data_IF_856034057333
#
_entry.id   IF_856034057333
#
_cell.length_a   1.000
_cell.length_b   1.000
_cell.length_c   1.000
_cell.angle_alpha   90.00
_cell.angle_beta   90.00
_cell.angle_gamma   90.00
#
_symmetry.space_group_name_H-M   'P 1'
#
loop_
_entity.id
_entity.type
_entity.pdbx_description
1 polymer ?
#
# COMPACT_ATOMS: atom_id res chain seq x y z
N UNK A 1 -37.85 15.21 -51.60
CA UNK A 1 -38.37 14.07 -50.08
C UNK A 1 -37.65 12.84 -50.08
N UNK A 2 -37.39 12.10 -51.65
CA UNK A 2 -36.55 11.03 -51.67
C UNK A 2 -34.87 11.04 -51.13
N UNK A 3 -34.51 11.77 -51.15
CA UNK A 3 -33.35 12.23 -50.82
C UNK A 3 -32.90 12.46 -49.09
N UNK A 4 -33.88 12.31 -48.40
CA UNK A 4 -33.90 12.50 -46.92
C UNK A 4 -34.46 10.88 -46.66
N UNK A 5 -34.72 10.27 -47.01
CA UNK A 5 -35.24 9.16 -46.87
C UNK A 5 -33.47 7.87 -47.57
N UNK A 6 -33.58 8.28 -48.32
CA UNK A 6 -32.34 7.60 -48.64
C UNK A 6 -30.87 8.12 -47.74
N UNK A 7 -30.93 9.23 -47.47
CA UNK A 7 -29.40 9.65 -46.19
C UNK A 7 -30.19 8.41 -45.09
N UNK A 8 -31.37 8.74 -44.43
CA UNK A 8 -32.03 7.97 -43.05
C UNK A 8 -31.42 6.36 -43.24
N UNK A 9 -31.86 5.68 -44.58
CA UNK A 9 -31.29 4.16 -44.69
C UNK A 9 -30.33 4.29 -45.24
N UNK A 10 -29.30 4.97 -45.51
CA UNK A 10 -27.98 4.98 -45.40
C UNK A 10 -27.02 5.00 -44.04
N UNK A 11 -27.59 5.95 -43.26
CA UNK A 11 -27.20 6.18 -41.76
C UNK A 11 -27.59 4.53 -41.03
N UNK A 12 -28.75 4.49 -41.38
CA UNK A 12 -29.44 3.03 -40.53
C UNK A 12 -28.30 1.99 -40.96
N UNK A 13 -27.88 1.74 -42.63
CA UNK A 13 -27.02 0.62 -42.86
C UNK A 13 -25.73 0.72 -41.96
N UNK A 14 -25.23 2.05 -42.71
CA UNK A 14 -24.06 2.28 -41.79
C UNK A 14 -23.93 2.05 -40.05
N UNK A 15 -24.72 2.26 -39.42
CA UNK A 15 -25.25 1.78 -38.25
C UNK A 15 -25.28 0.42 -37.75
N UNK A 16 -26.05 -0.73 -38.74
CA UNK A 16 -26.13 -1.86 -38.49
C UNK A 16 -24.97 -2.65 -38.94
N UNK A 17 -24.02 -2.00 -40.11
CA UNK A 17 -22.56 -2.58 -39.79
C UNK A 17 -21.53 -2.33 -38.86
N UNK A 18 -21.81 -0.87 -38.39
CA UNK A 18 -21.25 -0.46 -37.41
C UNK A 18 -21.04 -1.54 -35.88
N UNK A 19 -22.39 -1.87 -35.58
CA UNK A 19 -23.04 -2.44 -34.74
C UNK A 19 -22.71 -4.06 -34.63
N UNK A 20 -22.53 -4.92 -36.03
CA UNK A 20 -22.14 -5.82 -36.26
C UNK A 20 -20.62 -6.34 -36.40
N UNK A 21 -20.07 -5.02 -36.64
CA UNK A 21 -18.58 -5.49 -36.19
C UNK A 21 -18.14 -5.36 -34.77
N UNK A 22 -18.59 -4.23 -33.94
CA UNK A 22 -18.81 -4.19 -32.64
C UNK A 22 -19.46 -5.58 -31.89
N UNK A 23 -19.97 -6.16 -33.01
CA UNK A 23 -20.42 -7.69 -31.70
C UNK A 23 -19.48 -9.08 -31.97
N UNK A 24 -18.98 -8.37 -34.00
CA UNK A 24 -17.69 -9.91 -33.90
C UNK A 24 -16.37 -9.50 -33.51
N UNK A 25 -16.14 -8.50 -33.17
CA UNK A 25 -14.70 -8.21 -32.77
C UNK A 25 -14.62 -8.74 -31.28
N UNK A 26 -14.93 -8.38 -30.23
CA UNK A 26 -15.14 -9.71 -28.78
C UNK A 26 -14.98 -11.09 -29.81
N UNK A 27 -16.07 -11.58 -30.20
CA UNK A 27 -15.92 -12.80 -30.64
C UNK A 27 -14.72 -13.26 -31.15
N UNK A 28 -14.15 -12.54 -32.43
CA UNK A 28 -12.90 -13.05 -32.83
C UNK A 28 -11.57 -13.01 -31.93
N UNK A 29 -11.72 -11.76 -31.00
CA UNK A 29 -10.88 -11.63 -30.11
C UNK A 29 -10.67 -12.27 -28.77
N UNK A 30 -11.75 -13.52 -28.45
CA UNK A 30 -11.96 -14.31 -27.85
C UNK A 30 -11.41 -15.14 -28.50
N UNK A 31 -11.57 -15.78 -29.49
CA UNK A 31 -11.42 -17.10 -29.95
C UNK A 31 -9.61 -17.08 -30.88
N UNK A 32 -8.84 -15.48 -30.47
CA UNK A 32 -7.25 -16.08 -30.75
C UNK A 32 -6.47 -16.16 -29.54
N UNK A 33 -5.21 -17.03 -29.82
CA UNK A 33 -4.26 -17.05 -28.63
C UNK A 33 -3.82 -16.40 -28.34
N UNK A 34 -3.45 -16.19 -27.10
CA UNK A 34 -3.08 -15.05 -25.82
C UNK A 34 -1.81 -14.28 -26.81
N UNK A 35 -0.90 -14.97 -27.27
CA UNK A 35 0.50 -14.37 -28.18
C UNK A 35 -0.35 -13.70 -29.11
N UNK A 36 -1.30 -14.04 -29.57
CA UNK A 36 -1.56 -12.97 -31.09
C UNK A 36 -2.48 -11.85 -31.06
N UNK A 37 -2.62 -11.84 -29.80
CA UNK A 37 -3.65 -10.27 -29.46
C UNK A 37 -2.54 -9.03 -29.36
N UNK A 38 -1.36 -9.49 -28.76
CA UNK A 38 -0.38 -8.14 -28.80
C UNK A 38 0.49 -7.79 -30.24
N UNK A 39 -0.01 -8.62 -30.72
CA UNK A 39 0.47 -8.81 -32.27
C UNK A 39 -0.71 -7.74 -33.24
N UNK A 40 -2.11 -8.30 -32.79
CA UNK A 40 -3.16 -7.39 -33.56
C UNK A 40 -3.22 -6.17 -32.94
N UNK A 41 -3.12 -5.88 -31.42
CA UNK A 41 -2.96 -4.28 -30.73
C UNK A 41 -2.42 -3.53 -31.27
N UNK A 42 -0.49 -4.01 -31.86
CA UNK A 42 0.27 -3.47 -32.78
C UNK A 42 0.24 -3.22 -33.74
N UNK A 43 -0.46 -3.95 -34.43
CA UNK A 43 -1.21 -3.51 -36.33
C UNK A 43 -2.50 -2.87 -36.11
N UNK A 44 -3.16 -2.97 -35.17
CA UNK A 44 -4.10 -2.19 -35.36
C UNK A 44 -3.78 -0.59 -34.78
N UNK A 45 -2.59 -0.60 -34.09
CA UNK A 45 -2.80 1.41 -33.88
C UNK A 45 -1.77 1.35 -35.06
N UNK A 46 -1.31 0.93 -35.56
CA UNK A 46 0.06 1.20 -36.90
C UNK A 46 -0.90 1.53 -37.92
N UNK A 47 -1.94 0.79 -38.28
CA UNK A 47 -2.94 1.30 -39.10
C UNK A 47 -4.16 2.40 -38.87
N UNK A 48 -4.33 2.38 -37.55
CA UNK A 48 -5.19 3.77 -37.36
C UNK A 48 -4.00 5.02 -37.60
N UNK A 49 -3.23 4.84 -37.51
CA UNK A 49 -1.91 5.86 -37.67
C UNK A 49 -1.75 6.28 -38.64
N UNK A 50 -1.60 5.39 -39.87
CA UNK A 50 -2.17 5.12 -41.39
C UNK A 50 -2.95 6.10 -41.61
N UNK A 51 -4.31 6.05 -41.58
CA UNK A 51 -5.13 6.24 -41.14
C UNK A 51 -5.59 7.71 -40.92
N UNK A 52 -5.39 7.98 -39.74
CA UNK A 52 -5.08 9.47 -39.09
C UNK A 52 -4.03 10.31 -40.34
N UNK A 53 -3.07 9.70 -40.81
CA UNK A 53 -2.35 10.45 -41.76
C UNK A 53 -3.33 10.89 -42.83
N UNK A 54 -4.12 9.99 -43.54
CA UNK A 54 -4.63 10.37 -44.69
C UNK A 54 -6.00 10.95 -44.25
N UNK A 55 -6.70 10.86 -43.53
CA UNK A 55 -8.15 11.37 -42.63
C UNK A 55 -7.57 13.09 -42.60
N UNK A 56 -6.22 13.19 -42.42
CA UNK A 56 -6.12 15.03 -41.93
C UNK A 56 -5.25 15.51 -43.03
N UNK A 57 -4.92 14.46 -44.62
CA UNK A 57 -4.91 15.21 -45.80
C UNK A 57 -6.22 15.07 -46.77
N UNK A 58 -7.28 14.45 -46.11
CA UNK A 58 -8.55 14.61 -46.79
C UNK A 58 -9.73 15.67 -46.23
N UNK A 59 -10.82 16.02 -47.44
CA UNK A 59 -11.77 16.93 -47.10
C UNK A 59 -12.66 16.45 -46.06
N UNK A 60 -12.57 15.85 -44.94
CA UNK A 60 -13.29 15.38 -44.31
C UNK A 60 -14.23 16.18 -42.75
N UNK A 61 -14.84 15.80 -42.03
CA UNK A 61 -15.70 16.52 -41.16
C UNK A 61 -14.68 16.18 -40.01
N UNK A 62 -14.85 17.36 -39.08
CA UNK A 62 -13.96 17.37 -37.66
C UNK A 62 -14.83 16.64 -36.99
N UNK A 63 -16.48 16.44 -36.87
CA UNK A 63 -17.02 15.81 -36.31
C UNK A 63 -16.83 13.90 -36.86
N UNK A 64 -16.21 13.71 -37.85
CA UNK A 64 -15.95 12.24 -38.56
C UNK A 64 -14.54 12.01 -37.79
N UNK A 65 -13.66 12.66 -37.90
CA UNK A 65 -12.44 13.09 -37.35
C UNK A 65 -12.15 13.02 -35.46
N UNK A 66 -13.46 13.42 -35.08
CA UNK A 66 -13.60 13.08 -33.40
C UNK A 66 -14.22 11.99 -33.35
N UNK A 67 -14.94 11.38 -34.19
CA UNK A 67 -16.01 10.24 -33.96
C UNK A 67 -14.72 8.80 -34.15
N UNK A 68 -13.81 8.88 -35.34
CA UNK A 68 -12.94 8.18 -35.73
C UNK A 68 -12.14 7.94 -34.28
N UNK A 69 -11.35 9.07 -33.71
CA UNK A 69 -10.34 9.00 -32.31
C UNK A 69 -11.15 8.45 -31.46
N UNK A 70 -12.23 8.74 -30.82
CA UNK A 70 -13.21 7.61 -30.07
C UNK A 70 -13.19 6.44 -30.17
N UNK A 71 -13.63 6.20 -31.19
CA UNK A 71 -13.77 4.69 -31.63
C UNK A 71 -12.37 4.17 -31.65
N UNK A 72 -11.18 4.81 -31.80
CA UNK A 72 -9.65 4.09 -31.80
C UNK A 72 -9.88 3.66 -30.74
N UNK A 73 -9.91 5.17 -29.54
CA UNK A 73 -9.74 4.93 -28.60
C UNK A 73 -10.36 3.56 -27.37
N UNK A 74 -11.26 3.19 -28.03
CA UNK A 74 -12.86 2.41 -27.67
C UNK A 74 -12.21 0.67 -27.81
N UNK A 75 -11.45 1.24 -29.13
CA UNK A 75 -11.21 -0.48 -30.01
C UNK A 75 -9.62 -0.81 -29.20
N UNK A 76 -8.83 0.56 -28.72
CA UNK A 76 -7.68 0.11 -28.05
C UNK A 76 -7.88 0.14 -26.71
N UNK A 77 -8.88 0.26 -25.86
CA UNK A 77 -9.19 -0.32 -24.54
C UNK A 77 -9.77 -1.78 -24.65
N UNK A 78 -10.69 -2.16 -25.82
CA UNK A 78 -11.28 -3.66 -26.07
C UNK A 78 -10.03 -4.43 -26.40
N UNK A 79 -8.83 -3.79 -27.14
CA UNK A 79 -7.38 -4.76 -27.29
C UNK A 79 -6.63 -4.75 -26.27
N UNK A 80 -6.89 -3.76 -25.62
CA UNK A 80 -5.97 -3.65 -23.92
C UNK A 80 -6.31 -4.65 -23.06
N UNK A 81 -8.05 -4.78 -22.93
CA UNK A 81 -8.73 -5.14 -22.15
C UNK A 81 -8.89 -6.71 -22.00
N UNK A 82 -8.85 -7.40 -23.75
CA UNK A 82 -8.38 -9.03 -23.76
C UNK A 82 -6.65 -9.58 -24.24
N UNK A 83 -6.37 -8.11 -24.54
CA UNK A 83 -4.43 -8.66 -24.51
C UNK A 83 -4.16 -8.86 -23.45
N UNK A 84 -3.10 -10.18 -22.70
CA UNK A 84 -2.98 -10.27 -21.43
C UNK A 84 -1.80 -9.12 -21.36
N UNK A 85 -2.36 -8.45 -20.46
CA UNK A 85 -1.90 -6.81 -19.74
C UNK A 85 -0.35 -7.29 -20.03
N UNK A 86 0.54 -6.39 -21.21
CA UNK A 86 1.78 -6.20 -21.18
C UNK A 86 1.91 -4.91 -20.58
N UNK A 87 2.03 -4.83 -19.27
CA UNK A 87 2.23 -4.36 -18.21
C UNK A 87 1.99 -5.62 -17.17
N UNK A 88 3.12 -6.01 -17.33
CA UNK A 88 3.36 -7.01 -16.49
C UNK A 88 2.81 -8.56 -16.05
N UNK A 89 3.16 -9.56 -17.06
CA UNK A 89 3.45 -11.09 -17.28
C UNK A 89 4.73 -11.34 -15.95
N UNK A 90 3.89 -10.85 -14.62
CA UNK A 90 4.41 -10.95 -13.32
C UNK A 90 4.00 -10.67 -12.15
N UNK A 91 3.02 -11.13 -11.37
CA UNK A 91 2.03 -10.28 -10.30
C UNK A 91 2.82 -8.64 -9.96
N UNK A 92 2.34 -7.62 -10.65
CA UNK A 92 2.57 -6.26 -10.38
C UNK A 92 2.46 -6.23 -8.60
N UNK A 93 2.81 -6.63 -7.54
CA UNK A 93 2.43 -6.18 -6.23
C UNK A 93 2.05 -5.11 -5.54
N UNK A 94 1.26 -5.07 -5.19
CA UNK A 94 0.69 -3.98 -4.57
C UNK A 94 1.76 -3.14 -3.67
N UNK A 95 2.36 -2.05 -4.40
CA UNK A 95 2.79 -1.56 -3.64
C UNK A 95 3.05 -0.87 -2.00
N UNK A 96 1.97 -0.90 -1.49
CA UNK A 96 1.49 -0.82 0.00
C UNK A 96 1.92 -2.07 0.29
N UNK A 97 2.59 -3.79 -0.13
CA UNK A 97 2.62 -4.80 0.74
C UNK A 97 4.19 -5.15 0.70
N UNK A 98 4.50 -4.30 0.25
CA UNK A 98 6.35 -3.76 -0.10
C UNK A 98 6.95 -2.39 0.55
N UNK A 99 5.64 -1.92 2.07
CA UNK A 99 5.65 -1.08 2.63
C UNK A 99 6.12 -1.83 3.61
N UNK A 100 5.21 -2.85 4.22
CA UNK A 100 5.75 -3.47 5.57
C UNK A 100 6.54 -5.02 4.95
N UNK A 101 7.64 -5.00 6.29
CA UNK A 101 8.23 -5.98 6.33
C UNK A 101 8.27 -6.89 7.64
N UNK A 102 8.47 -7.96 7.97
CA UNK A 102 7.99 -9.11 8.62
C UNK A 102 9.68 -8.86 9.80
N UNK A 103 9.29 -8.70 10.91
CA UNK A 103 10.44 -8.05 12.21
C UNK A 103 10.14 -9.98 12.88
N UNK A 104 11.54 -10.39 13.05
CA UNK A 104 12.00 -11.00 14.11
C UNK A 104 12.70 -10.66 14.91
N UNK A 105 12.78 -10.89 15.82
CA UNK A 105 13.37 -10.63 17.35
C UNK A 105 14.31 -11.97 17.90
N UNK A 106 15.48 -11.62 18.28
CA UNK A 106 16.62 -12.55 18.74
C UNK A 106 16.88 -11.88 19.83
N UNK A 107 18.23 -12.78 20.54
CA UNK A 107 19.19 -12.75 21.54
C UNK A 107 19.86 -13.75 21.67
N UNK A 108 21.21 -13.64 21.59
CA UNK A 108 22.74 -14.35 20.22
C UNK A 108 21.97 -15.12 19.41
N UNK A 109 21.93 -16.51 19.31
CA UNK A 109 21.44 -17.24 18.37
C UNK A 109 20.20 -17.80 18.86
N UNK A 110 19.07 -17.07 19.79
CA UNK A 110 17.73 -17.79 20.16
C UNK A 110 16.97 -16.50 19.59
N UNK A 111 15.85 -17.02 19.02
CA UNK A 111 14.21 -16.92 18.14
C UNK A 111 13.79 -16.29 19.71
N UNK A 112 12.86 -14.69 19.49
CA UNK A 112 11.94 -14.56 20.43
C UNK A 112 10.72 -14.68 19.77
N UNK A 113 10.18 -13.61 19.15
CA UNK A 113 9.06 -13.35 19.27
C UNK A 113 8.77 -12.21 17.45
N UNK A 114 7.72 -12.80 17.01
CA UNK A 114 7.53 -11.80 15.30
C UNK A 114 6.95 -10.66 15.70
N UNK A 115 7.25 -9.80 14.83
CA UNK A 115 6.24 -8.86 15.01
C UNK A 115 5.99 -8.02 13.40
N UNK A 116 5.61 -6.71 13.17
CA UNK A 116 5.34 -6.14 11.67
C UNK A 116 6.43 -5.01 12.37
N UNK A 117 6.90 -4.38 11.36
CA UNK A 117 6.83 -2.95 10.54
C UNK A 117 7.16 -2.57 9.17
N UNK A 118 7.49 -1.28 9.54
CA UNK A 118 6.79 -0.71 8.42
C UNK A 118 7.88 0.55 7.70
N UNK A 119 8.53 0.73 6.33
CA UNK A 119 9.50 1.89 6.17
C UNK A 119 8.68 3.39 5.58
N UNK A 120 9.37 4.42 6.79
CA UNK A 120 9.25 5.63 6.28
C UNK A 120 10.30 6.48 6.19
N UNK A 121 10.55 7.00 4.87
CA UNK A 121 11.01 8.20 4.65
C UNK A 121 11.34 9.80 4.85
N UNK A 122 12.27 10.31 5.52
CA UNK A 122 12.16 11.58 5.48
C UNK A 122 13.35 12.33 5.04
N UNK A 123 12.97 12.87 3.98
CA UNK A 123 13.82 13.67 2.90
C UNK A 123 14.78 12.11 2.93
N UNK A 124 16.28 12.59 2.01
CA UNK A 124 16.72 11.03 1.98
C UNK A 124 17.14 9.92 2.73
N UNK A 125 16.52 10.08 4.33
CA UNK A 125 16.71 9.52 5.48
C UNK A 125 15.34 8.18 5.28
N UNK A 126 15.61 7.04 5.36
CA UNK A 126 15.04 6.01 5.53
C UNK A 126 15.32 5.29 7.15
N UNK A 127 14.07 5.15 7.73
CA UNK A 127 13.12 4.56 9.06
C UNK A 127 12.60 3.11 8.60
N UNK A 128 13.03 2.28 9.70
CA UNK A 128 12.06 1.31 10.22
C UNK A 128 11.33 1.40 11.30
N UNK A 129 9.67 1.89 11.10
CA UNK A 129 9.35 2.00 12.40
C UNK A 129 8.26 0.81 12.75
N UNK A 130 8.13 0.41 13.94
CA UNK A 130 7.55 -0.12 14.68
C UNK A 130 7.13 0.07 16.15
N UNK A 131 6.04 -1.34 16.89
CA UNK A 131 5.92 -0.88 18.43
C UNK A 131 7.24 -1.00 19.53
N UNK A 132 7.47 -0.16 20.20
CA UNK A 132 8.49 0.16 21.07
C UNK A 132 8.69 -1.27 21.75
N UNK A 133 7.29 -2.08 22.04
CA UNK A 133 7.51 -3.23 23.05
C UNK A 133 8.01 -4.47 22.22
N UNK A 134 8.16 -3.98 21.03
CA UNK A 134 8.92 -5.09 20.09
C UNK A 134 10.10 -5.07 20.08
N UNK A 135 10.92 -3.90 20.20
CA UNK A 135 12.39 -3.59 20.83
C UNK A 135 12.41 -3.76 22.31
N UNK A 136 12.31 -3.52 23.02
CA UNK A 136 11.70 -3.46 24.68
C UNK A 136 10.95 -3.36 25.44
N UNK A 137 10.58 -4.75 25.99
CA UNK A 137 9.40 -4.70 26.94
C UNK A 137 9.74 -5.63 28.09
N UNK A 138 9.75 -4.61 28.91
CA UNK A 138 10.37 -4.75 30.75
C UNK A 138 9.03 -5.62 31.39
N UNK A 139 7.98 -5.29 30.88
CA UNK A 139 6.48 -5.89 31.66
C UNK A 139 6.39 -7.59 31.44
N UNK A 140 6.73 -8.00 29.89
CA UNK A 140 7.33 -9.56 29.65
C UNK A 140 8.39 -9.96 29.58
N UNK A 141 9.50 -9.18 30.21
CA UNK A 141 10.94 -8.86 30.11
C UNK A 141 11.86 -9.56 28.31
N UNK A 142 11.15 -8.92 27.33
CA UNK A 142 11.42 -9.15 26.24
C UNK A 142 12.74 -7.87 25.84
N UNK A 143 13.67 -8.53 26.01
CA UNK A 143 14.87 -7.18 25.29
C UNK A 143 15.69 -8.11 24.11
N UNK A 144 15.59 -8.16 23.07
CA UNK A 144 16.31 -8.33 21.55
C UNK A 144 17.50 -7.99 21.54
N UNK A 145 18.51 -8.21 21.35
CA UNK A 145 19.82 -8.01 21.14
C UNK A 145 19.55 -7.57 19.42
N UNK A 146 19.08 -8.23 18.64
CA UNK A 146 19.20 -7.55 17.30
C UNK A 146 17.65 -7.65 17.03
N UNK A 147 16.95 -6.99 15.23
CA UNK A 147 15.96 -7.66 14.88
C UNK A 147 16.46 -7.96 13.45
N UNK A 148 15.63 -8.98 13.02
CA UNK A 148 15.76 -8.75 11.68
C UNK A 148 14.76 -8.83 10.59
N UNK A 149 14.68 -8.51 9.46
CA UNK A 149 13.67 -7.82 8.40
C UNK A 149 13.68 -8.73 7.16
N UNK A 150 12.76 -8.58 6.54
CA UNK A 150 12.79 -9.87 5.17
C UNK A 150 12.94 -8.18 4.24
N UNK A 151 13.33 -8.48 3.28
CA UNK A 151 13.63 -7.37 1.79
C UNK A 151 13.32 -8.20 0.72
N UNK A 152 11.96 -7.64 -0.03
CA UNK A 152 12.19 -8.45 -1.30
C UNK A 152 13.80 -7.26 -2.32
N UNK A 153 14.14 -8.34 -3.58
CA UNK A 153 15.24 -8.20 -3.71
C UNK A 153 14.80 -8.02 -5.64
N UNK A 154 13.61 -8.24 -6.07
CA UNK A 154 12.93 -8.28 -7.34
C UNK A 154 11.83 -8.24 -7.70
N UNK A 155 11.08 -6.92 -8.44
CA UNK A 155 10.19 -6.67 -8.43
C UNK A 155 8.96 -7.75 -9.29
N UNK A 156 10.09 -8.48 -9.92
CA UNK A 156 8.71 -9.48 -10.88
C UNK A 156 8.99 -11.37 -10.33
N UNK A 157 9.95 -11.22 -9.31
CA UNK A 157 9.99 -12.69 -8.46
C UNK A 157 10.20 -12.46 -7.26
N UNK A 158 9.26 -12.53 -6.60
CA UNK A 158 8.78 -12.33 -5.18
C UNK A 158 9.27 -13.08 -3.99
N UNK A 159 10.01 -14.33 -4.88
CA UNK A 159 10.55 -15.61 -4.21
C UNK A 159 12.07 -15.12 -3.57
N UNK A 160 12.16 -14.13 -4.64
CA UNK A 160 13.95 -13.05 -3.85
C UNK A 160 13.43 -12.45 -3.13
N UNK A 161 14.56 -12.76 -1.83
CA UNK A 161 13.95 -12.17 -0.46
C UNK A 161 15.64 -12.23 0.08
N UNK A 162 16.08 -11.35 0.66
CA UNK A 162 17.32 -11.20 1.59
C UNK A 162 16.74 -10.82 3.43
N UNK A 163 17.25 -11.56 3.95
CA UNK A 163 16.95 -10.84 5.65
C UNK A 163 18.14 -10.01 5.71
N UNK A 164 18.23 -8.97 6.30
CA UNK A 164 18.73 -7.99 6.87
C UNK A 164 18.63 -7.48 8.54
N UNK A 165 19.66 -8.07 9.10
CA UNK A 165 20.08 -7.68 10.20
C UNK A 165 20.25 -6.00 11.26
N UNK A 166 19.97 -6.36 12.28
CA UNK A 166 19.44 -4.16 12.60
C UNK A 166 19.94 -4.98 13.97
N UNK A 167 21.31 -4.59 14.84
CA UNK A 167 21.11 -4.59 16.30
C UNK A 167 20.70 -3.24 16.57
N UNK A 168 20.30 -3.62 17.60
CA UNK A 168 19.03 -2.62 18.77
C UNK A 168 20.03 -1.82 19.75
N UNK A 169 21.15 -2.76 20.28
CA UNK A 169 21.71 -2.12 21.41
C UNK A 169 23.30 -1.81 20.72
N UNK A 170 24.15 -0.59 20.99
CA UNK A 170 25.47 -0.30 21.09
C UNK A 170 25.66 0.51 22.14
N UNK A 171 26.87 -0.19 23.17
CA UNK A 171 27.70 0.29 24.36
C UNK A 171 26.40 0.60 25.35
N UNK A 172 25.19 -0.45 24.92
CA UNK A 172 24.02 -0.59 26.49
C UNK A 172 22.92 0.58 25.79
N UNK A 173 23.76 1.05 24.90
CA UNK A 173 22.23 2.16 24.49
C UNK A 173 21.52 2.03 23.29
N UNK A 174 20.03 2.06 23.63
CA UNK A 174 19.24 1.30 22.75
C UNK A 174 19.45 2.67 21.50
N UNK A 175 19.26 1.66 19.99
CA UNK A 175 19.83 2.11 18.38
C UNK A 175 18.42 3.01 18.39
N UNK A 176 17.42 2.92 18.80
CA UNK A 176 16.07 2.90 18.12
C UNK A 176 15.55 4.54 18.91
N UNK A 177 14.77 5.40 18.07
CA UNK A 177 13.99 6.49 18.52
C UNK A 177 12.53 6.37 19.42
N UNK A 178 12.53 6.93 20.08
CA UNK A 178 11.26 6.48 20.84
C UNK A 178 10.52 8.32 20.95
N UNK A 179 9.59 8.29 21.86
CA UNK A 179 8.82 9.57 22.33
C UNK A 179 8.40 8.84 23.85
N UNK A 180 7.89 10.96 24.42
CA UNK A 180 6.63 10.37 25.25
C UNK A 180 5.83 11.78 24.88
N UNK A 181 4.57 11.87 25.51
CA UNK A 181 3.94 12.62 25.68
C UNK A 181 3.29 12.88 26.73
N UNK A 182 2.32 13.68 26.69
CA UNK A 182 1.64 14.15 28.10
C UNK A 182 0.96 12.81 28.78
N UNK A 183 0.33 12.03 27.92
CA UNK A 183 -0.12 10.45 28.10
C UNK A 183 0.61 9.32 28.95
N UNK A 184 2.22 9.59 27.87
CA UNK A 184 3.03 8.86 28.86
C UNK A 184 4.14 8.61 27.56
N UNK A 185 4.97 7.12 27.86
CA UNK A 185 5.25 6.34 26.83
C UNK A 185 4.56 5.97 25.81
N UNK A 186 5.06 6.94 24.39
CA UNK A 186 4.41 6.39 23.30
C UNK A 186 4.87 4.99 22.94
N UNK A 187 4.39 3.88 22.67
CA UNK A 187 4.19 2.51 21.79
C UNK A 187 5.00 2.33 20.74
N UNK A 188 5.37 3.61 19.86
CA UNK A 188 6.08 3.57 18.29
C UNK A 188 7.44 4.23 18.94
N UNK A 189 8.02 3.40 17.98
CA UNK A 189 9.72 3.19 17.71
C UNK A 189 10.16 3.34 16.36
N UNK A 190 11.14 3.94 16.09
CA UNK A 190 11.89 4.48 14.43
C UNK A 190 13.01 4.01 14.84
N UNK A 191 13.72 3.32 14.05
CA UNK A 191 15.59 2.72 13.84
C UNK A 191 16.25 3.07 12.27
N UNK A 192 16.47 4.11 12.39
CA UNK A 192 17.20 4.99 10.78
C UNK A 192 17.62 3.75 10.15
N UNK A 193 18.20 3.58 9.18
CA UNK A 193 18.38 2.48 8.24
C UNK A 193 19.25 3.20 7.25
N UNK A 194 20.47 2.98 7.43
CA UNK A 194 21.68 3.36 6.52
C UNK A 194 21.06 2.46 5.32
N UNK A 195 21.06 3.13 4.71
CA UNK A 195 20.56 2.78 2.84
C UNK A 195 21.54 2.23 2.56
N UNK A 196 22.94 2.69 2.45
CA UNK A 196 24.00 1.84 1.80
C UNK A 196 24.20 0.74 2.45
N UNK A 197 23.88 0.03 3.58
CA UNK A 197 24.28 -1.09 4.11
C UNK A 197 22.81 -2.19 3.41
N UNK A 198 22.08 -1.62 2.57
CA UNK A 198 20.53 -2.44 2.52
C UNK A 198 21.53 -4.01 1.35
N UNK A 199 21.30 -4.70 1.09
CA UNK A 199 21.54 -5.80 0.50
C UNK A 199 21.27 -4.94 -1.01
N UNK A 200 21.97 -4.96 -2.02
CA UNK A 200 21.97 -5.10 -3.90
C UNK A 200 20.40 -5.31 -4.49
N UNK A 201 19.93 -4.13 -4.58
CA UNK A 201 18.87 -4.62 -4.98
C UNK A 201 17.33 -4.36 -4.11
N UNK A 202 17.77 -4.05 -2.81
CA UNK A 202 16.66 -4.40 -1.73
C UNK A 202 15.27 -3.21 -2.42
N UNK A 203 14.27 -3.85 -2.33
CA UNK A 203 12.96 -2.69 -2.77
C UNK A 203 12.35 -2.44 -1.58
N UNK A 204 12.48 -1.21 -1.29
CA UNK A 204 12.09 -0.30 0.10
C UNK A 204 10.80 1.22 -0.48
N UNK A 205 9.55 0.32 -0.57
CA UNK A 205 8.17 1.26 -1.12
C UNK A 205 8.35 1.84 0.53
N UNK A 206 8.15 2.95 1.21
CA UNK A 206 7.93 4.01 2.29
C UNK A 206 6.54 4.77 2.02
N UNK A 207 6.56 4.95 3.14
CA UNK A 207 5.03 5.99 3.43
C UNK A 207 6.35 7.21 3.77
N UNK A 208 5.85 8.55 3.77
CA UNK A 208 6.25 9.66 3.82
C UNK A 208 5.05 10.63 4.40
N UNK A 209 5.64 11.93 4.98
CA UNK A 209 5.04 13.15 5.19
C UNK A 209 3.41 13.36 4.80
N UNK A 210 3.65 13.09 3.39
CA UNK A 210 2.68 13.50 2.09
C UNK A 210 1.50 12.51 2.74
N UNK A 211 1.85 10.79 2.97
CA UNK A 211 0.95 10.08 3.23
C UNK A 211 0.20 10.40 4.79
N UNK A 212 0.60 10.99 6.04
CA UNK A 212 0.12 11.45 6.84
C UNK A 212 -1.08 13.13 6.54
N UNK A 213 -1.35 13.13 5.19
CA UNK A 213 -2.09 14.49 5.35
C UNK A 213 -3.90 13.88 5.06
N UNK A 214 -4.70 14.44 5.66
CA UNK A 214 -6.04 14.58 5.69
C UNK A 214 -6.21 15.55 4.10
N UNK A 215 -5.91 15.90 3.50
CA UNK A 215 -6.91 16.31 2.06
C UNK A 215 -7.93 17.20 2.58
N UNK A 216 -8.50 17.77 3.31
CA UNK A 216 -9.75 18.11 3.52
C UNK A 216 -10.53 17.10 4.20
N UNK A 217 -10.65 15.33 3.95
CA UNK A 217 -11.64 14.55 4.66
C UNK A 217 -10.53 13.63 5.37
N UNK A 218 -11.13 14.41 7.03
CA UNK A 218 -10.79 13.78 8.38
C UNK A 218 -11.19 12.45 8.33
N UNK A 219 -10.33 11.22 8.74
CA UNK A 219 -11.10 10.38 9.13
C UNK A 219 -12.56 10.07 9.86
N UNK A 220 -13.18 9.59 10.01
CA UNK A 220 -14.19 9.45 10.73
C UNK A 220 -14.85 7.90 11.70
N UNK A 221 -15.67 8.03 12.40
CA UNK A 221 -16.03 6.76 13.10
C UNK A 221 -16.36 5.89 12.18
N UNK A 222 -16.04 4.67 12.08
CA UNK A 222 -16.78 3.65 11.22
C UNK A 222 -16.47 3.57 9.45
N UNK A 223 -15.30 4.71 9.50
CA UNK A 223 -14.54 4.62 8.05
C UNK A 223 -13.46 3.49 8.07
N UNK A 224 -13.47 3.00 6.71
CA UNK A 224 -12.71 1.52 6.34
C UNK A 224 -10.96 1.74 6.63
N UNK A 225 -11.18 0.88 6.91
CA UNK A 225 -8.90 0.54 7.45
C UNK A 225 -8.68 -0.49 6.81
N UNK A 226 -7.34 -0.68 6.06
CA UNK A 226 -6.89 -2.11 6.49
C UNK A 226 -5.61 -1.89 7.28
N UNK A 227 -5.28 -2.90 7.87
CA UNK A 227 -3.87 -3.14 8.70
C UNK A 227 -3.48 -4.43 8.44
N UNK A 228 -2.01 -4.10 7.81
CA UNK A 228 -0.92 -4.87 6.68
C UNK A 228 0.49 -5.21 7.59
N UNK A 229 0.33 -6.65 7.62
CA UNK A 229 1.21 -7.23 8.68
C UNK A 229 1.27 -8.53 8.63
N UNK A 230 2.38 -9.09 9.74
CA UNK A 230 2.41 -10.41 10.21
C UNK A 230 2.19 -11.17 11.41
N UNK A 231 0.44 -11.13 11.35
CA UNK A 231 -0.02 -11.77 12.46
C UNK A 231 0.10 -12.77 12.90
N UNK A 232 0.65 -13.43 14.02
CA UNK A 232 1.26 -14.49 14.45
C UNK A 232 2.26 -15.12 13.39
N UNK A 233 2.94 -14.30 13.14
CA UNK A 233 3.97 -14.64 11.78
C UNK A 233 3.58 -15.46 10.74
N UNK A 234 2.27 -15.58 10.19
CA UNK A 234 1.42 -15.73 9.24
C UNK A 234 1.29 -14.95 8.33
N UNK A 235 2.42 -15.65 7.31
CA UNK A 235 2.05 -15.02 5.52
C UNK A 235 2.57 -16.00 4.80
N UNK A 236 2.49 -15.45 3.36
CA UNK A 236 3.16 -16.02 2.01
C UNK A 236 4.32 -16.55 2.13
N UNK A 237 4.42 -17.83 2.73
CA UNK A 237 6.49 -18.34 2.91
C UNK A 237 6.62 -18.43 1.40
N UNK A 238 6.52 -18.62 0.85
CA UNK A 238 6.84 -18.47 -0.70
C UNK A 238 7.37 -16.96 -1.30
N UNK A 239 6.52 -16.19 -1.33
CA UNK A 239 6.72 -14.58 -1.81
C UNK A 239 7.22 -13.52 -0.40
N UNK A 240 6.59 -13.89 0.17
CA UNK A 240 7.50 -13.44 1.70
C UNK A 240 6.58 -12.15 1.99
N UNK A 241 5.02 -12.14 1.26
CA UNK A 241 3.91 -10.87 1.59
C UNK A 241 3.64 -10.95 2.98
N UNK A 242 2.87 -9.60 3.42
CA UNK A 242 2.33 -9.54 4.40
C UNK A 242 0.34 -9.68 4.62
N UNK A 243 -0.14 -10.30 5.32
CA UNK A 243 -1.59 -10.38 5.41
C UNK A 243 -2.06 -9.11 5.72
N UNK A 244 -3.39 -8.40 4.78
CA UNK A 244 -4.18 -7.30 4.99
C UNK A 244 -5.50 -7.80 5.99
N UNK A 245 -4.84 -6.99 6.89
CA UNK A 245 -6.82 -7.22 7.57
C UNK A 245 -7.49 -6.18 7.51
N UNK A 246 -8.69 -6.38 6.98
CA UNK A 246 -10.15 -4.66 7.67
C UNK A 246 -10.37 -5.01 9.01
N UNK A 247 -10.02 -3.46 9.02
CA UNK A 247 -10.38 -3.00 10.07
C UNK A 247 -11.87 -1.36 9.72
N UNK A 248 -11.83 -1.02 11.12
CA UNK A 248 -12.64 0.16 10.41
C UNK A 248 -12.24 1.29 12.08
N UNK A 249 -12.47 2.58 11.95
CA UNK A 249 -11.91 3.49 13.33
C UNK A 249 -12.87 3.24 13.83
N UNK A 250 -12.47 2.89 15.32
CA UNK A 250 -14.14 2.64 16.60
C UNK A 250 -13.75 3.83 17.75
N UNK A 251 -13.27 4.77 17.54
CA UNK A 251 -13.41 5.89 18.47
C UNK A 251 -13.01 6.94 17.48
N UNK A 252 -13.54 8.51 18.06
CA UNK A 252 -13.59 10.11 17.85
C UNK A 252 -12.00 9.94 16.97
N UNK A 253 -11.63 9.96 15.92
CA UNK A 253 -10.32 10.11 15.37
C UNK A 253 -9.85 11.59 15.68
N UNK A 254 -9.08 12.41 16.29
CA UNK A 254 -8.71 13.12 16.35
C UNK A 254 -8.75 13.25 18.22
N UNK A 255 -9.52 12.56 18.59
CA UNK A 255 -9.31 12.68 19.98
C UNK A 255 -8.62 11.29 20.65
N UNK A 256 -7.80 11.98 21.38
CA UNK A 256 -6.99 11.00 22.13
C UNK A 256 -7.65 9.99 23.05
N UNK A 257 -7.92 8.54 22.94
CA UNK A 257 -8.34 7.59 24.21
C UNK A 257 -7.90 7.49 25.05
N UNK A 258 -8.56 7.68 26.24
CA UNK A 258 -8.27 7.87 28.00
C UNK A 258 -6.51 9.12 27.98
N UNK A 259 -6.70 9.88 27.05
CA UNK A 259 -5.88 11.15 27.20
C UNK A 259 -4.43 10.41 26.77
N UNK A 260 -4.12 9.37 25.84
CA UNK A 260 -3.10 8.62 25.51
C UNK A 260 -3.16 9.23 24.26
N UNK A 261 -2.01 8.97 23.72
CA UNK A 261 -1.89 9.07 21.92
C UNK A 261 -2.10 8.08 21.09
N UNK A 262 -2.82 7.65 21.26
CA UNK A 262 -3.86 6.64 20.26
C UNK A 262 -5.62 7.00 20.24
N UNK A 263 -6.16 6.07 18.80
CA UNK A 263 -7.27 6.06 18.47
C UNK A 263 -7.64 4.57 18.92
N UNK A 264 -9.22 4.09 18.74
CA UNK A 264 -9.23 2.83 18.67
C UNK A 264 -9.60 2.36 17.06
N UNK A 265 -9.49 1.04 17.10
CA UNK A 265 -10.26 0.60 15.58
C UNK A 265 -10.52 -1.13 15.92
N UNK A 266 -11.82 -0.90 15.17
CA UNK A 266 -12.22 -2.44 15.44
C UNK A 266 -11.78 -3.01 14.27
N UNK A 267 -11.41 -3.94 15.01
CA UNK A 267 -10.36 -5.80 13.82
C UNK A 267 -9.83 -6.82 14.44
N UNK A 268 -10.15 -8.06 13.80
CA UNK A 268 -9.81 -9.29 14.02
C UNK A 268 -8.01 -9.19 14.67
N UNK A 269 -6.95 -8.88 15.02
CA UNK A 269 -5.87 -8.76 14.71
C UNK A 269 -5.59 -9.42 15.93
N UNK A 270 -4.00 -10.35 15.71
CA UNK A 270 -3.71 -10.95 16.47
C UNK A 270 -1.95 -10.83 16.73
N UNK A 271 -1.49 -11.56 18.15
CA UNK A 271 -0.04 -11.28 18.27
C UNK A 271 0.56 -11.18 16.83
N UNK A 272 1.55 -10.41 17.15
CA UNK A 272 2.24 -10.25 15.44
C UNK A 272 2.12 -9.18 14.55
N UNK A 273 0.82 -8.96 15.18
CA UNK A 273 0.51 -7.36 14.20
C UNK A 273 0.84 -5.98 15.13
N UNK A 274 1.92 -6.07 15.91
CA UNK A 274 2.22 -4.91 16.57
C UNK A 274 3.27 -4.69 15.56
N UNK A 275 2.98 -3.10 15.43
CA UNK A 275 3.59 -2.19 14.95
C UNK A 275 3.20 -2.31 13.17
N UNK A 276 2.46 -2.85 12.91
CA UNK A 276 1.84 -2.70 11.24
C UNK A 276 1.46 -1.65 11.25
N UNK A 277 1.57 -1.02 10.02
CA UNK A 277 0.46 0.03 9.11
C UNK A 277 -0.90 -0.07 9.31
N UNK A 278 -1.82 1.48 9.82
CA UNK A 278 -3.14 1.44 9.92
C UNK A 278 -3.65 2.27 8.74
N UNK A 279 -3.93 2.25 7.34
CA UNK A 279 -4.29 2.59 6.52
C UNK A 279 -5.82 2.51 6.30
N UNK A 280 -6.07 4.02 5.38
CA UNK A 280 -7.01 4.32 4.85
C UNK A 280 -7.18 4.83 3.69
N UNK A 281 -7.84 3.91 2.35
CA UNK A 281 -7.50 4.33 1.25
C UNK A 281 -8.17 5.79 0.80
N UNK A 282 -7.25 6.49 -0.04
CA UNK A 282 -7.43 7.71 -0.35
C UNK A 282 -8.21 7.96 -1.81
N UNK A 283 -9.67 8.73 -1.54
CA UNK A 283 -10.43 8.81 -2.47
C UNK A 283 -10.01 9.72 -3.28
N UNK A 284 -9.96 9.76 -4.54
CA UNK A 284 -9.65 10.54 -5.95
C UNK A 284 -8.71 10.78 -6.36
N UNK A 285 -7.54 9.54 -6.21
CA UNK A 285 -6.48 10.35 -6.44
C UNK A 285 -5.65 8.81 -6.79
N UNK A 286 -5.75 8.79 -8.44
CA UNK A 286 -5.61 7.63 -9.62
C UNK A 286 -4.16 7.44 -9.27
N UNK A 287 -3.38 8.38 -9.51
CA UNK A 287 -2.14 8.61 -10.01
C UNK A 287 -1.35 8.78 -8.65
N UNK A 288 -1.22 8.74 -8.01
CA UNK A 288 -0.51 8.43 -6.59
C UNK A 288 0.04 7.27 -6.76
N UNK A 289 1.62 7.36 -6.48
CA UNK A 289 2.04 5.71 -6.46
C UNK A 289 1.68 5.12 -5.28
N UNK A 290 1.52 5.58 -4.16
CA UNK A 290 0.73 5.04 -3.06
C UNK A 290 -0.49 5.74 -2.26
N UNK A 291 -1.99 5.55 -2.90
CA UNK A 291 -3.16 6.06 -3.29
C UNK A 291 -3.49 5.70 -1.33
N UNK A 292 -2.66 5.87 -0.49
CA UNK A 292 -2.99 5.17 0.97
C UNK A 292 -2.92 6.58 1.93
N UNK A 293 -3.34 6.80 3.23
CA UNK A 293 -3.20 7.58 4.69
C UNK A 293 -2.84 6.64 5.49
N UNK A 294 -1.86 7.02 5.65
CA UNK A 294 -1.14 6.41 7.22
C UNK A 294 -1.70 7.29 8.46
N UNK A 295 -2.45 6.75 9.20
CA UNK A 295 -3.50 7.04 10.18
C UNK A 295 -2.52 6.62 11.56
N UNK A 296 -2.11 5.63 11.14
CA UNK A 296 -1.39 4.97 12.76
C UNK A 296 -0.60 3.54 12.64
N UNK A 297 0.35 3.48 13.75
CA UNK A 297 0.64 2.39 14.10
C UNK A 297 -0.10 1.58 15.25
N UNK A 298 0.15 -0.12 14.22
CA UNK A 298 -0.77 -0.98 15.46
C UNK A 298 -0.50 -1.15 16.31
N UNK A 299 -0.41 -1.08 18.11
CA UNK A 299 0.43 -1.81 18.92
C UNK A 299 -0.59 -2.81 20.05
N UNK A 300 -1.64 -2.93 20.51
CA UNK A 300 -1.79 -3.87 21.40
C UNK A 300 -3.26 -4.00 21.22
N UNK A 301 -3.97 -4.91 21.34
CA UNK A 301 -5.27 -5.18 21.60
C UNK A 301 -5.68 -4.36 22.98
N UNK A 302 -6.89 -3.86 22.41
CA UNK A 302 -7.68 -3.18 24.10
C UNK A 302 -8.43 -4.65 24.66
N UNK A 303 -7.94 -4.45 25.92
CA UNK A 303 -8.71 -5.60 26.41
C UNK A 303 -10.00 -5.11 28.44
N UNK A 304 -10.75 -5.16 28.45
CA UNK A 304 -11.53 -5.09 30.24
C UNK A 304 -11.15 -6.06 30.48
N UNK A 305 -10.17 -5.36 31.87
CA UNK A 305 -9.45 -6.32 32.80
C UNK A 305 -10.58 -6.68 33.64
N UNK A 306 -11.48 -6.36 33.54
CA UNK A 306 -12.42 -6.93 34.31
C UNK A 306 -13.51 -7.99 33.48
N UNK A 307 -13.58 -8.40 32.05
CA UNK A 307 -14.20 -9.05 31.79
C UNK A 307 -13.92 -10.77 31.96
N UNK A 308 -14.89 -11.84 32.15
CA UNK A 308 -15.01 -12.93 31.96
C UNK A 308 -14.73 -13.71 30.90
N UNK A 309 -13.23 -14.24 30.80
CA UNK A 309 -12.18 -14.65 30.08
C UNK A 309 -13.40 -15.71 29.51
N UNK A 310 -14.06 -16.92 30.04
CA UNK A 310 -14.86 -17.75 29.75
C UNK A 310 -16.47 -17.43 29.29
N UNK A 311 -16.63 -16.16 29.75
CA UNK A 311 -18.22 -16.02 28.73
C UNK A 311 -17.89 -15.02 28.23
N UNK A 312 -17.27 -14.00 28.30
CA UNK A 312 -17.25 -12.89 27.57
C UNK A 312 -16.35 -12.76 26.19
N UNK A 313 -16.70 -12.58 25.11
CA UNK A 313 -15.90 -12.64 23.64
C UNK A 313 -14.47 -11.35 24.33
N UNK A 314 -13.20 -11.82 23.64
CA UNK A 314 -12.59 -10.63 23.10
C UNK A 314 -13.81 -8.60 22.49
N UNK A 315 -13.14 -7.61 22.66
CA UNK A 315 -13.81 -6.35 22.76
C UNK A 315 -13.70 -6.64 20.92
N UNK A 316 -12.49 -7.13 20.12
CA UNK A 316 -12.18 -6.78 18.72
C UNK A 316 -11.51 -5.77 18.98
N UNK A 317 -11.14 -4.44 20.13
CA UNK A 317 -10.76 -3.49 19.80
C UNK A 317 -9.09 -3.17 19.64
N UNK A 318 -8.47 -2.46 19.20
CA UNK A 318 -7.70 -1.88 19.10
C UNK A 318 -6.84 -0.92 18.94
N UNK A 319 -5.56 -0.46 19.81
CA UNK A 319 -4.98 0.51 19.89
C UNK A 319 -3.98 0.84 19.04
N UNK A 320 -4.33 2.03 18.11
CA UNK A 320 -3.47 2.45 17.05
C UNK A 320 -2.78 3.82 17.37
N UNK A 321 -1.33 3.78 17.71
CA UNK A 321 -0.72 5.34 17.97
C UNK A 321 -1.14 6.05 16.60
N UNK A 322 -0.94 7.32 16.59
CA UNK A 322 -0.88 8.34 15.79
C UNK A 322 0.56 7.94 15.00
N UNK A 323 -0.15 8.44 13.69
CA UNK A 323 1.08 8.52 12.97
C UNK A 323 1.80 9.86 12.60
N UNK A 324 1.51 10.97 13.25
CA UNK A 324 2.19 12.13 13.26
C UNK A 324 3.09 11.96 14.32
N UNK A 325 3.30 11.11 15.21
CA UNK A 325 4.68 10.86 16.06
C UNK A 325 5.60 10.74 15.39
N UNK A 326 5.59 10.41 14.07
CA UNK A 326 6.74 9.77 13.34
C UNK A 326 7.63 10.99 12.37
N UNK A 327 6.70 12.55 12.58
CA UNK A 327 7.42 13.51 12.60
C UNK A 327 8.29 13.91 13.63
N UNK A 328 8.25 13.73 14.68
CA UNK A 328 9.03 13.26 15.70
C UNK A 328 9.84 12.68 15.97
N UNK A 329 9.94 11.39 15.87
CA UNK A 329 10.78 10.26 15.61
C UNK A 329 11.49 10.59 14.66
N UNK A 330 11.39 11.01 13.52
CA UNK A 330 12.43 10.78 12.13
C UNK A 330 12.75 12.44 12.27
N UNK A 331 12.60 13.46 12.92
CA UNK A 331 13.37 14.78 13.06
C UNK A 331 14.59 14.89 12.99
N UNK A 332 15.39 15.86 12.63
CA UNK A 332 16.72 16.14 12.75
C UNK A 332 17.00 15.55 14.00
N UNK A 333 18.39 14.65 14.34
CA UNK A 333 18.58 13.97 15.40
C UNK A 333 18.91 15.59 16.04
N UNK A 334 18.93 15.35 18.02
CA UNK A 334 19.00 16.21 18.60
C UNK A 334 20.40 16.15 19.13
N UNK A 335 20.65 17.51 18.71
CA UNK A 335 22.39 18.13 18.88
C UNK A 335 22.87 17.26 20.38
N UNK A 336 24.03 16.52 20.11
CA UNK A 336 24.37 15.41 21.16
C UNK A 336 24.55 16.41 22.65
N UNK A 337 23.62 16.00 23.49
CA UNK A 337 23.80 16.51 24.78
C UNK A 337 22.19 17.64 25.55
N UNK A 338 21.34 17.04 24.54
CA UNK A 338 20.18 17.37 25.01
C UNK A 338 19.07 16.48 25.13
N UNK A 339 18.53 16.40 26.15
CA UNK A 339 17.05 15.51 26.35
C UNK A 339 16.49 16.18 25.84
N UNK A 340 15.42 15.42 24.60
CA UNK A 340 14.50 15.86 23.82
C UNK A 340 13.32 15.98 24.82
N UNK A 341 13.36 16.91 24.79
CA UNK A 341 12.21 17.85 25.36
C UNK A 341 11.29 18.62 24.32
N UNK A 342 9.90 17.53 24.12
CA UNK A 342 9.33 17.80 23.47
C UNK A 342 8.45 18.94 24.50
N UNK A 343 7.30 19.82 23.92
CA UNK A 343 6.19 20.59 24.39
C UNK A 343 4.72 20.05 24.95
#
# INVERSE_FOLDING_TARGET
MKNLQDVTERICELKGGMIAVDALLPAVLHALPPASLAVVGQSFAAHAEAARTVMLNAPISDHVLATFERDVARTQAVLGGLAPDRANAGYATEPVLLTTTRISTFEGQRSLTGASGFFFRRDERLFLVTSRHVLADAPSAHFPDRIEIDLHLDPQDLTRCAVFSLPLYRDGLGLWRQARDGGGDVDVAAIEIDIARLPEGSIVEAFDASHLETAGNPPQVGDALVVVGFPLGFHDTVHHLPVVRAASVASAYGVRFQQQGYFLTDARTHRGSSGAPVLRRRAGTSAAPLPWQLLGVHSTRMDMSTRDLVLDESLGLNCAWYADVLMTLTGPAPAAGQPATAP
#
